data_IF_795631956257
#
_entry.id   IF_795631956257
#
_cell.length_a   1.000
_cell.length_b   1.000
_cell.length_c   1.000
_cell.angle_alpha   90.00
_cell.angle_beta   90.00
_cell.angle_gamma   90.00
#
_symmetry.space_group_name_H-M   'P 1'
#
loop_
_entity.id
_entity.type
_entity.pdbx_description
1 polymer ?
#
# COMPACT_ATOMS: atom_id res chain seq x y z
N UNK A 1 -14.70 -5.82 -2.55
CA UNK A 1 -13.26 -6.36 -3.17
C UNK A 1 -12.48 -5.28 -4.07
N UNK A 2 -11.35 -4.42 -4.07
CA UNK A 2 -10.77 -2.88 -4.37
C UNK A 2 -9.23 -4.06 -4.95
N UNK A 3 -9.06 -3.35 -5.91
CA UNK A 3 -7.79 -3.26 -6.24
C UNK A 3 -6.38 -2.96 -5.73
N UNK A 4 -5.75 -3.45 -4.83
CA UNK A 4 -4.41 -2.65 -4.63
C UNK A 4 -3.36 -2.86 -5.02
N UNK A 5 -2.08 -2.11 -5.55
CA UNK A 5 -0.85 -2.17 -5.76
C UNK A 5 -0.15 -2.21 -4.07
N UNK A 6 0.68 -2.94 -4.33
CA UNK A 6 1.63 -2.98 -3.18
C UNK A 6 3.36 -2.75 -3.80
N UNK A 7 4.00 -1.56 -3.69
CA UNK A 7 5.27 -1.78 -4.22
C UNK A 7 6.12 -1.85 -2.89
N UNK A 8 6.81 -2.61 -2.78
CA UNK A 8 8.12 -3.10 -1.65
C UNK A 8 9.28 -2.22 -1.71
N UNK A 9 10.09 -2.14 -0.67
CA UNK A 9 11.44 -1.46 -0.55
C UNK A 9 11.81 -1.84 -2.23
N UNK A 10 12.20 -2.78 -2.39
CA UNK A 10 13.22 -3.26 -3.45
C UNK A 10 12.50 -2.99 -4.94
N UNK A 11 11.49 -2.47 -4.99
CA UNK A 11 10.80 -1.72 -6.26
C UNK A 11 10.33 -2.63 -6.93
N UNK A 12 10.39 -4.20 -6.42
CA UNK A 12 9.03 -4.91 -6.71
C UNK A 12 7.42 -5.07 -6.28
N UNK A 13 6.53 -4.83 -7.60
CA UNK A 13 5.05 -4.53 -7.03
C UNK A 13 4.28 -5.90 -7.29
N UNK A 14 3.43 -6.03 -6.60
CA UNK A 14 2.33 -7.07 -6.36
C UNK A 14 1.04 -6.21 -6.71
N UNK A 15 0.11 -6.99 -7.54
CA UNK A 15 -1.27 -6.76 -7.61
C UNK A 15 -2.41 -7.39 -6.81
N UNK A 16 -3.39 -7.04 -6.04
CA UNK A 16 -3.88 -7.45 -5.17
C UNK A 16 -5.37 -7.19 -4.62
N UNK A 17 -6.25 -8.24 -4.55
CA UNK A 17 -7.75 -7.96 -4.62
C UNK A 17 -7.87 -8.22 -2.96
N UNK A 18 -8.12 -6.74 -2.31
CA UNK A 18 -8.49 -6.77 -0.92
C UNK A 18 -9.71 -6.04 -0.15
N UNK A 19 -10.58 -6.61 0.80
CA UNK A 19 -11.79 -5.89 0.87
C UNK A 19 -11.29 -4.61 1.69
N UNK A 20 -10.33 -4.13 2.23
CA UNK A 20 -10.34 -3.10 2.84
C UNK A 20 -8.78 -2.79 2.95
N UNK A 21 -8.49 -1.14 2.95
CA UNK A 21 -7.39 -0.42 2.80
C UNK A 21 -6.49 -1.28 3.96
N UNK A 22 -7.32 -1.44 5.38
CA UNK A 22 -6.19 -2.32 6.61
C UNK A 22 -5.93 -3.42 6.42
N UNK A 23 -6.63 -4.14 5.49
CA UNK A 23 -6.40 -5.16 4.94
C UNK A 23 -5.23 -5.76 3.94
N UNK A 24 -4.81 -4.64 3.15
CA UNK A 24 -4.13 -4.29 2.15
C UNK A 24 -2.83 -3.76 2.53
N UNK A 25 -2.61 -2.96 3.55
CA UNK A 25 -1.57 -2.57 4.13
C UNK A 25 -1.17 -3.76 5.12
N UNK A 26 -1.75 -4.22 5.99
CA UNK A 26 -1.15 -5.39 6.79
C UNK A 26 -0.92 -6.77 5.83
N UNK A 27 -1.17 -6.99 4.76
CA UNK A 27 -0.78 -8.08 3.69
C UNK A 27 0.61 -7.44 3.21
N UNK A 28 0.98 -5.78 3.08
CA UNK A 28 2.10 -5.35 2.74
C UNK A 28 2.94 -5.71 3.90
N UNK A 29 2.76 -5.29 5.13
CA UNK A 29 3.28 -5.19 6.50
C UNK A 29 4.21 -6.72 6.80
N UNK A 30 3.05 -7.52 6.35
CA UNK A 30 3.65 -9.30 6.58
C UNK A 30 4.44 -9.54 5.08
N UNK A 31 4.31 -9.71 4.21
CA UNK A 31 5.27 -9.41 3.15
C UNK A 31 6.63 -8.92 2.83
N UNK A 32 6.66 -7.36 3.65
CA UNK A 32 8.01 -7.24 4.40
C UNK A 32 8.21 -7.25 5.07
N UNK A 33 8.32 -8.75 5.92
CA UNK A 33 8.73 -9.35 6.80
C UNK A 33 8.40 -8.94 8.53
N UNK A 34 7.67 -7.72 8.53
CA UNK A 34 6.53 -7.14 9.67
C UNK A 34 7.04 -5.50 9.92
N UNK A 35 7.89 -4.97 8.18
CA UNK A 35 8.52 -3.91 8.65
C UNK A 35 7.61 -2.93 7.47
N UNK A 36 6.78 -1.84 7.79
CA UNK A 36 6.11 -0.97 7.34
C UNK A 36 7.34 0.43 6.53
N UNK A 37 8.35 0.03 6.74
CA UNK A 37 9.27 1.41 6.22
C UNK A 37 9.42 0.79 5.03
N UNK A 38 9.37 1.72 3.96
CA UNK A 38 10.23 1.87 2.39
C UNK A 38 8.65 1.48 1.47
N UNK A 39 7.46 0.05 2.21
CA UNK A 39 6.34 0.00 1.78
C UNK A 39 5.41 1.06 1.15
N UNK A 40 5.09 0.98 -0.11
CA UNK A 40 3.56 1.50 -0.55
C UNK A 40 2.47 1.10 -0.88
N UNK A 41 1.31 1.37 -0.19
CA UNK A 41 0.00 0.60 -0.68
C UNK A 41 -1.13 1.93 -1.70
N UNK A 42 -0.87 1.46 -2.89
CA UNK A 42 -1.87 2.18 -3.76
C UNK A 42 -3.14 1.17 -4.01
N UNK A 43 -4.26 2.34 -3.84
CA UNK A 43 -6.14 1.41 -4.61
C UNK A 43 -5.98 2.30 -5.66
N UNK A 44 -6.75 1.26 -6.34
CA UNK A 44 -7.13 1.64 -8.01
C UNK A 44 -8.84 0.93 -8.37
N UNK A 45 -9.31 1.74 -8.94
CA UNK A 45 -10.72 1.28 -9.63
C UNK A 45 -10.98 0.45 -10.13
N UNK A 46 -11.50 -0.30 -10.54
CA UNK A 46 -11.61 -1.37 -11.23
C UNK A 46 -11.65 -1.15 -12.70
N UNK A 47 -11.74 0.05 -12.53
CA UNK A 47 -11.31 0.94 -14.30
C UNK A 47 -9.82 1.57 -14.71
N UNK A 48 -8.57 1.29 -13.53
CA UNK A 48 -7.51 0.84 -13.19
C UNK A 48 -7.24 2.35 -12.96
N UNK A 49 -8.18 3.44 -12.44
CA UNK A 49 -7.66 4.52 -11.66
C UNK A 49 -7.05 5.07 -10.30
N UNK A 50 -5.48 5.40 -10.26
CA UNK A 50 -5.27 5.17 -9.01
C UNK A 50 -6.42 6.40 -8.14
N UNK A 51 -6.90 5.60 -6.93
CA UNK A 51 -7.83 6.52 -5.99
C UNK A 51 -6.76 6.71 -5.10
N UNK A 52 -6.98 8.05 -5.22
CA UNK A 52 -5.29 8.65 -3.98
C UNK A 52 -5.92 8.15 -2.61
N UNK A 53 -5.07 7.00 -2.19
CA UNK A 53 -4.61 6.61 -0.82
C UNK A 53 -3.96 7.79 -0.12
N UNK A 54 -4.59 8.64 0.42
CA UNK A 54 -4.12 9.36 1.64
C UNK A 54 -3.86 8.58 2.82
N UNK A 55 -2.12 8.15 2.73
CA UNK A 55 -1.52 7.61 3.63
C UNK A 55 -0.94 9.26 4.82
N UNK A 56 -1.54 8.78 5.95
CA UNK A 56 -1.47 9.69 6.65
C UNK A 56 0.52 9.73 6.48
N UNK A 57 0.21 11.35 6.65
CA UNK A 57 1.32 12.17 6.05
C UNK A 57 2.53 11.56 7.82
N UNK A 58 3.12 10.75 7.28
CA UNK A 58 3.89 9.49 8.93
C UNK A 58 5.20 9.74 8.44
N UNK A 59 5.65 11.08 8.28
CA UNK A 59 6.86 11.37 8.19
C UNK A 59 7.57 12.74 8.93
N UNK A 60 7.20 12.62 10.31
CA UNK A 60 8.01 13.33 11.07
C UNK A 60 9.40 13.73 10.33
N UNK A 61 8.90 15.25 9.49
CA UNK A 61 10.26 15.94 9.31
C UNK A 61 10.38 17.27 10.35
N UNK A 62 10.69 17.05 11.51
CA UNK A 62 11.49 18.18 12.16
C UNK A 62 12.64 18.58 11.25
N UNK A 63 12.28 20.09 10.85
CA UNK A 63 13.14 21.07 10.68
C UNK A 63 12.61 22.66 10.63
#
# INVERSE_FOLDING_TARGET
>A
MDRYRITMPDGSTTDELFESDNEAISAAIQANLGASQGITVERYTNDGELLATHLPEGGYRRQ
#
